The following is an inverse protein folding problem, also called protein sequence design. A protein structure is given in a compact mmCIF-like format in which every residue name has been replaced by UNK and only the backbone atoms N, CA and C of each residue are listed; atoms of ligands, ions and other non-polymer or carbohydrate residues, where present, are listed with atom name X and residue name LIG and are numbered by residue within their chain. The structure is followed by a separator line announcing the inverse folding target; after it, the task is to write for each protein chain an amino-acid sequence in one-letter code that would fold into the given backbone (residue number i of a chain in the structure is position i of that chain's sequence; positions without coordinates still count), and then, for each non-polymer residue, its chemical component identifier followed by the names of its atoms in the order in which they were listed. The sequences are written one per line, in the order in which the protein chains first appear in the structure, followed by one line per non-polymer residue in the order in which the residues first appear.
data_IF_230400670827
#
_entry.id   IF_230400670827
#
_cell.length_a   1.000
_cell.length_b   1.000
_cell.length_c   1.000
_cell.angle_alpha   90.00
_cell.angle_beta   90.00
_cell.angle_gamma   90.00
#
_symmetry.space_group_name_H-M   'P 1'
#
loop_
_entity.id
_entity.type
_entity.pdbx_description
1 polymer ?
#
# COMPACT_ATOMS: atom_id res chain seq x y z
N UNK A 1 11.71 1.32 5.79
CA UNK A 1 11.73 2.09 4.70
C UNK A 1 10.31 2.98 5.00
N UNK A 2 10.20 4.11 4.44
CA UNK A 2 9.33 5.40 4.97
C UNK A 2 8.70 5.70 3.90
N UNK A 3 7.19 6.64 4.01
CA UNK A 3 6.77 6.85 2.56
C UNK A 3 6.51 8.46 2.35
N UNK A 4 7.46 9.19 2.98
CA UNK A 4 8.32 10.54 2.39
C UNK A 4 8.18 10.79 1.36
N UNK A 5 8.61 10.03 0.62
CA UNK A 5 9.59 10.22 -0.55
C UNK A 5 7.87 9.94 -1.56
N UNK A 6 7.59 8.92 -1.39
CA UNK A 6 6.67 8.07 -2.37
C UNK A 6 5.27 9.41 -1.95
N UNK A 7 4.92 10.60 -1.33
CA UNK A 7 3.86 11.01 -0.80
C UNK A 7 3.67 12.62 -1.56
N UNK A 8 5.22 12.72 -1.30
CA UNK A 8 5.78 13.76 -2.11
C UNK A 8 6.15 13.95 -3.62
N UNK A 9 6.32 12.53 -4.40
CA UNK A 9 6.72 12.16 -5.86
C UNK A 9 5.39 12.33 -6.55
N UNK A 10 5.77 12.94 -7.96
CA UNK A 10 4.99 12.54 -9.17
C UNK A 10 4.30 11.56 -10.05
N UNK A 11 3.36 11.29 -10.31
CA UNK A 11 2.72 10.17 -10.50
C UNK A 11 3.47 9.93 -11.48
N UNK A 12 4.28 10.24 -12.63
CA UNK A 12 5.33 10.13 -13.99
C UNK A 12 6.19 9.06 -13.12
N UNK A 13 6.90 10.03 -12.22
CA UNK A 13 8.38 9.68 -11.35
C UNK A 13 7.69 8.45 -10.97
N UNK A 14 6.80 8.08 -10.17
CA UNK A 14 6.36 6.87 -9.34
C UNK A 14 6.19 5.53 -10.46
N UNK A 15 5.52 5.90 -11.77
CA UNK A 15 5.41 5.19 -12.80
C UNK A 15 5.88 4.69 -13.12
N UNK A 16 7.33 5.08 -13.98
CA UNK A 16 8.53 4.93 -14.89
C UNK A 16 9.82 5.33 -13.71
N UNK A 17 9.71 5.19 -12.58
CA UNK A 17 10.98 5.55 -12.18
C UNK A 17 11.07 5.13 -10.86
N UNK A 18 10.14 4.40 -9.95
CA UNK A 18 9.99 4.19 -8.90
C UNK A 18 11.39 4.21 -7.95
N UNK A 19 12.32 3.28 -8.79
CA UNK A 19 13.40 2.74 -7.73
C UNK A 19 14.49 3.88 -7.54
N UNK A 20 14.33 4.81 -8.33
CA UNK A 20 15.39 6.20 -8.43
C UNK A 20 14.55 7.08 -7.70
N UNK A 21 13.19 7.12 -7.44
CA UNK A 21 12.33 8.08 -7.26
C UNK A 21 12.36 7.71 -4.91
N UNK A 22 11.87 6.31 -4.89
CA UNK A 22 12.04 5.63 -3.64
C UNK A 22 13.55 5.40 -3.02
N UNK A 23 14.03 4.68 -4.13
CA UNK A 23 15.61 4.60 -3.79
C UNK A 23 15.68 3.03 -2.38
N UNK A 24 15.99 3.89 -1.59
CA UNK A 24 16.44 2.74 -0.38
C UNK A 24 14.89 2.42 0.10
N UNK A 25 13.97 3.16 0.67
CA UNK A 25 12.75 3.39 0.74
C UNK A 25 11.90 2.45 -0.31
N UNK A 26 11.99 2.07 -1.22
CA UNK A 26 11.25 1.06 -2.17
C UNK A 26 11.30 -0.44 -1.45
N UNK A 27 10.97 -0.89 -0.73
CA UNK A 27 11.20 -2.47 -0.31
C UNK A 27 10.75 -3.71 -1.29
N UNK A 28 9.69 -2.86 -2.10
CA UNK A 28 9.34 -3.75 -2.77
C UNK A 28 8.21 -3.21 -4.15
N UNK A 29 7.88 -3.32 -5.19
CA UNK A 29 6.95 -3.10 -6.34
C UNK A 29 6.19 -4.35 -6.79
N UNK A 30 4.85 -4.21 -6.91
CA UNK A 30 4.06 -5.14 -7.54
C UNK A 30 3.14 -4.34 -8.23
N UNK A 31 3.01 -4.66 -10.26
CA UNK A 31 2.21 -3.84 -10.71
C UNK A 31 1.24 -4.94 -11.44
N UNK A 32 0.07 -4.06 -11.41
CA UNK A 32 -0.81 -5.25 -12.03
C UNK A 32 -1.66 -4.58 -13.05
N UNK A 33 -2.45 -4.89 -13.97
CA UNK A 33 -3.11 -4.32 -14.58
C UNK A 33 -4.92 -5.28 -14.14
N UNK A 34 -5.79 -4.61 -13.70
CA UNK A 34 -7.62 -5.37 -13.50
C UNK A 34 -8.76 -4.17 -14.37
N UNK A 35 -9.08 -5.58 -14.40
CA UNK A 35 -10.32 -5.04 -15.77
C UNK A 35 -11.52 -4.76 -14.49
N UNK A 36 -12.52 -3.50 -15.07
CA UNK A 36 -13.76 -3.43 -14.22
C UNK A 36 -14.19 -4.54 -13.60
N UNK A 37 -14.73 -4.73 -12.19
CA UNK A 37 -15.44 -5.38 -11.46
C UNK A 37 -14.24 -6.78 -11.32
N UNK A 38 -12.71 -7.00 -12.07
CA UNK A 38 -11.79 -7.79 -11.37
C UNK A 38 -11.67 -7.39 -10.01
N UNK A 39 -11.71 -8.46 -8.86
CA UNK A 39 -11.40 -8.62 -7.30
C UNK A 39 -9.64 -9.39 -7.64
N UNK A 40 -8.78 -9.29 -7.17
CA UNK A 40 -7.43 -9.72 -7.25
C UNK A 40 -7.12 -9.62 -5.39
N UNK A 41 -6.81 -10.83 -5.33
CA UNK A 41 -6.73 -11.19 -3.33
C UNK A 41 -4.82 -11.55 -3.76
N UNK A 42 -4.32 -10.56 -2.82
CA UNK A 42 -2.76 -10.75 -2.82
C UNK A 42 -2.78 -11.24 -1.31
N UNK A 43 -1.98 -11.94 -0.72
CA UNK A 43 -1.63 -12.82 0.17
C UNK A 43 -0.21 -12.70 0.37
N UNK A 44 0.56 -12.28 1.05
CA UNK A 44 2.10 -11.87 1.23
C UNK A 44 2.58 -11.87 2.71
N UNK A 45 3.60 -12.70 2.80
CA UNK A 45 4.26 -12.09 4.07
C UNK A 45 4.97 -10.83 4.21
N UNK A 46 4.69 -10.07 5.14
CA UNK A 46 5.27 -8.71 4.96
C UNK A 46 6.55 -8.68 5.62
N UNK A 47 7.36 -7.71 5.22
CA UNK A 47 9.35 -7.45 5.67
C UNK A 47 8.83 -6.72 6.75
N UNK A 48 9.76 -7.18 7.24
CA UNK A 48 10.21 -6.36 8.58
C UNK A 48 10.43 -5.05 8.54
N UNK A 49 11.04 -4.90 7.52
CA UNK A 49 11.59 -3.05 7.02
C UNK A 49 10.48 -2.38 6.45
N UNK A 50 9.76 -2.85 5.89
CA UNK A 50 7.81 -2.57 5.86
C UNK A 50 7.08 -1.88 6.88
N UNK A 51 7.25 -0.19 6.94
CA UNK A 51 6.48 0.38 7.72
C UNK A 51 5.18 1.44 6.92
N UNK A 52 5.14 1.07 5.72
CA UNK A 52 3.87 1.36 5.08
C UNK A 52 3.57 0.80 3.57
N UNK A 53 2.49 0.84 3.07
CA UNK A 53 1.97 0.41 1.98
C UNK A 53 1.88 1.70 1.18
N UNK A 54 2.38 2.14 0.08
CA UNK A 54 1.90 2.84 -1.03
C UNK A 54 0.93 2.06 -1.97
N UNK A 55 -0.37 2.84 -2.43
CA UNK A 55 -0.76 2.36 -4.01
C UNK A 55 -0.93 2.61 -4.45
N UNK A 56 -0.59 3.22 -6.29
CA UNK A 56 -0.28 3.99 -7.37
C UNK A 56 -1.89 3.16 -8.00
N UNK A 57 -2.80 4.17 -8.44
CA UNK A 57 -3.90 3.67 -9.75
C UNK A 57 -3.64 4.76 -10.61
N UNK A 58 -3.24 4.31 -11.90
CA UNK A 58 -3.65 5.02 -13.26
C UNK A 58 -4.47 5.18 -14.09
N UNK A 59 -5.28 6.24 -13.48
CA UNK A 59 -6.60 7.57 -13.93
C UNK A 59 -6.35 7.72 -14.87
N UNK A 60 -7.62 8.00 -15.77
CA UNK A 60 -7.71 8.95 -16.94
C UNK A 60 -7.09 10.33 -16.76
N UNK A 61 -8.00 10.56 -15.47
CA UNK A 61 -7.76 11.95 -15.09
C UNK A 61 -7.09 11.92 -13.19
N UNK A 62 -6.21 12.64 -13.75
CA UNK A 62 -5.18 12.22 -12.54
C UNK A 62 -5.55 13.96 -11.62
N UNK A 63 -6.05 14.70 -12.27
CA UNK A 63 -6.16 15.87 -11.66
C UNK A 63 -7.40 16.01 -10.77
N UNK A 64 -8.40 15.18 -11.60
CA UNK A 64 -9.49 14.90 -10.59
C UNK A 64 -9.86 14.01 -9.63
N UNK A 65 -8.75 12.99 -9.54
CA UNK A 65 -8.73 11.59 -9.24
C UNK A 65 -8.03 11.46 -7.65
N UNK A 66 -8.15 10.95 -7.15
CA UNK A 66 -7.41 10.50 -5.72
C UNK A 66 -6.76 8.96 -6.47
N UNK A 67 -5.57 9.12 -7.17
CA UNK A 67 -4.56 8.09 -7.84
C UNK A 67 -3.42 7.87 -7.04
N UNK A 68 -3.40 7.93 -5.27
CA UNK A 68 -2.32 7.65 -4.63
C UNK A 68 -3.10 7.32 -3.36
N UNK A 69 -3.06 6.56 -2.31
CA UNK A 69 -2.87 6.39 -1.10
C UNK A 69 -2.09 5.48 -0.62
N UNK A 70 -1.58 6.29 0.79
CA UNK A 70 -0.46 5.42 1.91
C UNK A 70 -1.01 4.89 2.94
N UNK A 71 -1.17 3.82 3.47
CA UNK A 71 -1.46 3.26 4.40
C UNK A 71 0.19 3.07 5.19
N UNK A 72 0.14 3.14 6.68
CA UNK A 72 0.71 2.99 7.49
C UNK A 72 0.72 1.93 8.39
N UNK A 73 1.69 1.17 8.25
CA UNK A 73 1.38 -0.27 8.85
C UNK A 73 1.66 -0.30 10.38
N UNK A 74 0.80 -0.73 11.26
CA UNK A 74 0.66 -0.89 12.31
C UNK A 74 2.17 -1.42 13.27
N UNK A 75 2.74 -0.77 13.68
CA UNK A 75 3.88 -1.23 14.17
C UNK A 75 3.75 -2.43 15.33
N UNK A 76 3.87 -3.42 15.23
CA UNK A 76 3.41 -4.45 16.45
C UNK A 76 4.03 -4.07 17.87
N UNK A 77 3.38 -3.94 18.38
CA UNK A 77 3.49 -3.65 19.92
C UNK A 77 4.48 -3.79 20.46
N UNK A 78 5.60 -2.74 21.17
CA UNK A 78 6.50 -3.20 21.55
C UNK A 78 7.02 -4.15 22.48
N UNK A 79 5.84 -5.29 23.21
CA UNK A 79 5.86 -6.37 23.88
C UNK A 79 5.40 -7.40 23.76
N UNK A 80 6.40 -8.14 22.98
CA UNK A 80 6.19 -9.52 22.81
C UNK A 80 5.78 -10.69 23.21
N UNK A 81 5.03 -10.52 24.31
CA UNK A 81 3.98 -10.95 24.96
C UNK A 81 2.57 -11.40 24.30
N UNK A 82 2.64 -9.91 23.61
CA UNK A 82 1.13 -9.71 23.33
C UNK A 82 0.87 -10.41 21.69
N UNK A 83 1.70 -10.58 21.33
CA UNK A 83 1.75 -11.92 19.79
C UNK A 83 1.43 -13.07 19.53
N UNK A 84 1.82 -13.40 21.32
CA UNK A 84 1.76 -15.01 22.14
C UNK A 84 0.55 -15.57 22.15
N UNK A 85 -0.30 -14.50 22.96
CA UNK A 85 -1.44 -14.46 23.75
C UNK A 85 -2.89 -14.67 22.61
N UNK A 86 -2.78 -14.07 21.61
CA UNK A 86 -3.75 -13.38 20.88
C UNK A 86 -3.50 -14.12 19.33
N UNK A 87 -4.79 -15.21 19.59
CA UNK A 87 -4.98 -15.80 18.04
C UNK A 87 -5.29 -15.28 16.55
N UNK A 88 -4.57 -14.17 15.64
CA UNK A 88 -5.00 -14.02 14.55
C UNK A 88 -4.77 -12.36 14.61
N UNK A 89 -4.02 -11.70 15.70
CA UNK A 89 -3.15 -9.93 15.65
C UNK A 89 -1.94 -10.64 14.80
N UNK A 90 -1.79 -9.53 14.04
CA UNK A 90 -0.32 -9.66 12.96
C UNK A 90 -0.88 -9.94 10.95
N UNK A 91 -2.31 -10.20 10.99
CA UNK A 91 -2.62 -10.25 9.52
C UNK A 91 -3.16 -9.00 9.07
N UNK A 92 -2.65 -7.76 8.77
CA UNK A 92 -2.73 -6.82 8.22
C UNK A 92 -4.01 -7.29 6.49
N UNK A 93 -4.98 -6.84 6.90
CA UNK A 93 -6.08 -6.86 5.32
C UNK A 93 -6.56 -5.61 4.84
N UNK A 94 -5.95 -5.50 3.86
CA UNK A 94 -6.41 -3.88 3.25
C UNK A 94 -7.49 -4.86 1.79
N UNK A 95 -8.41 -3.80 1.98
CA UNK A 95 -8.87 -3.53 0.80
C UNK A 95 -9.05 -2.23 0.19
N UNK A 96 -8.26 -2.45 -0.89
CA UNK A 96 -7.98 -1.28 -1.47
C UNK A 96 -9.28 -1.19 -3.00
N UNK A 97 -10.38 -0.73 -2.78
CA UNK A 97 -11.46 -0.37 -3.43
C UNK A 97 -10.95 0.53 -5.09
N UNK A 98 -10.58 0.28 -6.57
CA UNK A 98 -10.51 1.14 -7.36
C UNK A 98 -11.81 2.09 -7.84
N UNK A 99 -12.17 3.22 -7.27
CA UNK A 99 -13.48 3.74 -8.12
C UNK A 99 -13.20 3.95 -9.08
N UNK A 100 -13.81 4.81 -9.69
CA UNK A 100 -14.03 5.42 -10.89
C UNK A 100 -12.77 6.62 -10.81
N UNK A 101 -12.33 7.06 -9.70
CA UNK A 101 -11.91 8.64 -9.55
C UNK A 101 -11.14 8.73 -8.17
N UNK A 102 -11.11 7.68 -7.72
CA UNK A 102 -10.39 7.63 -6.45
C UNK A 102 -10.01 6.16 -5.83
N UNK A 103 -8.92 5.69 -4.87
CA UNK A 103 -8.48 4.70 -4.44
C UNK A 103 -9.18 4.93 -3.12
N UNK A 104 -10.13 3.94 -2.82
CA UNK A 104 -10.67 3.83 -1.22
C UNK A 104 -9.90 2.59 -0.68
N UNK A 105 -9.08 2.98 0.65
CA UNK A 105 -8.55 1.69 1.26
C UNK A 105 -9.49 1.75 2.78
N UNK A 106 -10.20 0.26 2.55
CA UNK A 106 -10.39 0.06 3.81
C UNK A 106 -9.84 -0.83 4.74
N UNK A 107 -9.74 -0.53 5.61
CA UNK A 107 -9.15 -1.73 6.64
C UNK A 107 -10.33 -2.72 7.63
N UNK A 108 -9.91 -3.96 6.55
CA UNK A 108 -10.96 -5.03 7.13
C UNK A 108 -10.62 -5.64 8.49
N UNK A 109 -11.10 -5.22 9.54
CA UNK A 109 -11.12 -5.62 10.93
C UNK A 109 -11.72 -6.56 11.45
N UNK A 110 -11.00 -7.40 11.97
CA UNK A 110 -11.11 -9.01 11.97
C UNK A 110 -12.11 -9.74 13.32
#
# INVERSE_FOLDING_TARGET
KNDAAFTTADYWSLHDNDKSVLTDDLVRRDSFILRPGEEKKLRRPLNAQTTAIGVLAGYRNLAKSVWRVTYKIPEAPEKAWYSSFIPGKGKVQLEAELEQSAIVITERDK
#
